data_IF_437545604246
#
_entry.id   IF_437545604246
#
_cell.length_a   1.000
_cell.length_b   1.000
_cell.length_c   1.000
_cell.angle_alpha   90.00
_cell.angle_beta   90.00
_cell.angle_gamma   90.00
#
_symmetry.space_group_name_H-M   'P 1'
#
loop_
_entity.id
_entity.type
_entity.pdbx_description
1 polymer ?
#
# COMPACT_ATOMS: atom_id res chain seq x y z
N UNK A 1 6.88 -0.07 11.66
CA UNK A 1 6.51 0.34 13.25
C UNK A 1 7.18 1.57 12.88
N UNK A 2 7.21 2.87 13.92
CA UNK A 2 6.00 3.63 13.04
C UNK A 2 6.55 4.91 12.52
N UNK A 3 6.18 4.93 11.12
CA UNK A 3 5.90 6.30 10.73
C UNK A 3 4.30 6.56 11.09
N UNK A 4 4.10 7.77 11.35
CA UNK A 4 2.65 8.28 11.90
C UNK A 4 1.82 8.14 10.89
N UNK A 5 0.43 7.43 10.71
CA UNK A 5 -0.36 7.83 10.23
C UNK A 5 -0.68 8.84 9.22
N UNK A 6 -1.28 8.56 7.82
CA UNK A 6 -1.47 9.52 7.12
C UNK A 6 -3.00 9.79 6.55
N UNK A 7 -3.83 8.84 7.79
CA UNK A 7 -5.14 8.67 7.24
C UNK A 7 -5.41 8.74 8.85
N UNK A 8 -5.77 9.03 9.67
CA UNK A 8 -5.82 8.76 11.01
C UNK A 8 -7.59 8.47 11.35
N UNK A 9 -7.62 7.29 11.87
CA UNK A 9 -7.11 6.35 13.23
C UNK A 9 -5.79 5.34 12.23
N UNK A 10 -6.20 4.84 10.98
CA UNK A 10 -5.40 3.85 10.26
C UNK A 10 -3.68 4.22 10.73
N UNK A 11 -3.54 2.72 10.69
CA UNK A 11 -1.74 2.68 10.31
C UNK A 11 -1.02 3.44 11.76
N UNK A 12 -1.82 3.26 12.80
CA UNK A 12 -1.91 3.15 14.16
C UNK A 12 -1.44 2.19 15.11
N UNK A 13 -0.78 1.25 14.71
CA UNK A 13 -0.90 -0.45 15.15
C UNK A 13 0.04 -0.16 16.79
N UNK A 14 -0.57 -0.35 17.65
CA UNK A 14 0.14 -0.55 19.40
C UNK A 14 0.76 -1.65 19.17
N UNK A 15 1.74 -1.78 19.91
CA UNK A 15 3.33 -2.83 19.77
C UNK A 15 2.27 -4.24 20.67
N UNK A 16 0.96 -4.38 21.18
CA UNK A 16 0.56 -5.08 21.76
C UNK A 16 -0.34 -5.83 19.89
N UNK A 17 -1.03 -4.88 19.67
CA UNK A 17 -1.57 -5.67 18.48
C UNK A 17 -0.84 -6.28 17.30
N UNK A 18 0.74 -5.48 16.98
CA UNK A 18 1.16 -6.57 15.97
C UNK A 18 1.52 -7.46 16.81
N UNK A 19 2.17 -7.05 17.48
CA UNK A 19 2.61 -8.91 18.31
C UNK A 19 1.53 -9.63 18.48
N UNK A 20 0.37 -9.32 18.52
CA UNK A 20 -0.70 -10.29 18.46
C UNK A 20 -0.68 -11.45 16.75
N UNK A 21 -0.31 -10.43 16.27
CA UNK A 21 -0.81 -10.70 14.56
C UNK A 21 0.77 -11.01 14.11
N UNK A 22 1.89 -10.66 14.88
CA UNK A 22 3.61 -10.56 14.34
C UNK A 22 4.27 -12.29 14.68
N UNK A 23 3.08 -12.66 16.23
CA UNK A 23 4.20 -13.33 16.95
C UNK A 23 3.69 -15.10 15.88
N UNK A 24 2.67 -15.26 15.43
CA UNK A 24 2.20 -16.54 14.80
C UNK A 24 2.73 -16.60 13.17
N UNK A 25 2.92 -15.23 12.97
CA UNK A 25 2.96 -15.08 11.32
C UNK A 25 4.25 -14.56 10.74
N UNK A 26 5.23 -14.46 11.78
CA UNK A 26 6.46 -13.54 11.46
C UNK A 26 7.62 -13.87 11.95
N UNK A 27 9.11 -14.09 11.59
CA UNK A 27 9.98 -14.16 12.53
C UNK A 27 10.97 -13.17 12.43
N UNK A 28 10.89 -11.90 11.57
CA UNK A 28 11.35 -11.23 11.32
C UNK A 28 10.65 -9.65 11.59
N UNK A 29 10.90 -8.62 12.56
CA UNK A 29 10.77 -7.17 12.08
C UNK A 29 11.51 -6.49 11.18
N UNK A 30 11.30 -5.51 10.66
CA UNK A 30 12.14 -4.60 10.27
C UNK A 30 11.64 -3.07 10.97
N UNK A 31 12.35 -2.04 11.41
CA UNK A 31 11.75 -0.90 12.30
C UNK A 31 13.29 0.13 11.87
N UNK A 32 12.32 1.17 11.93
CA UNK A 32 13.86 2.39 11.82
C UNK A 32 14.32 2.58 13.62
N UNK A 33 14.32 2.05 14.18
CA UNK A 33 14.51 1.95 15.93
C UNK A 33 14.98 0.67 16.20
N UNK A 34 16.15 0.69 16.96
CA UNK A 34 16.79 -0.65 17.17
C UNK A 34 16.96 -0.71 19.10
N UNK A 35 16.52 0.82 19.76
CA UNK A 35 16.65 0.76 21.07
C UNK A 35 15.13 0.51 21.71
N UNK A 36 14.46 0.23 21.25
CA UNK A 36 12.81 -0.05 22.09
C UNK A 36 12.81 -1.48 22.71
N UNK A 37 12.22 -1.44 24.02
CA UNK A 37 11.91 -2.97 24.65
C UNK A 37 11.24 -3.76 24.17
N UNK A 38 10.83 -3.71 22.97
CA UNK A 38 9.91 -4.32 22.18
C UNK A 38 10.78 -5.04 21.57
N UNK A 39 12.30 -4.81 21.34
CA UNK A 39 13.30 -5.24 20.29
C UNK A 39 14.07 -6.14 21.29
N UNK A 40 14.62 -5.86 22.39
CA UNK A 40 14.67 -6.99 23.40
C UNK A 40 13.78 -8.35 23.54
N UNK A 41 12.50 -8.30 23.43
CA UNK A 41 11.61 -8.52 23.92
C UNK A 41 11.39 -9.80 22.85
N UNK A 42 11.67 -9.20 21.58
CA UNK A 42 10.96 -9.99 19.96
C UNK A 42 12.36 -10.96 19.58
N UNK A 43 13.90 -10.62 20.11
CA UNK A 43 14.90 -11.31 19.74
C UNK A 43 15.31 -12.04 20.97
N UNK A 44 14.77 -11.77 22.32
CA UNK A 44 14.50 -12.99 23.35
C UNK A 44 13.70 -14.34 23.21
N UNK A 45 12.61 -14.07 22.15
CA UNK A 45 12.13 -15.40 21.54
C UNK A 45 12.50 -15.91 20.28
N UNK A 46 14.16 -15.46 20.00
CA UNK A 46 14.90 -16.65 18.99
C UNK A 46 14.78 -15.95 18.01
N UNK A 47 13.99 -14.75 17.78
CA UNK A 47 13.87 -13.93 16.24
C UNK A 47 14.72 -12.92 16.22
N UNK A 48 14.57 -12.14 14.82
CA UNK A 48 14.90 -11.20 14.30
C UNK A 48 14.45 -9.54 14.05
N UNK A 49 15.59 -8.64 14.85
CA UNK A 49 15.10 -7.26 14.71
C UNK A 49 16.13 -7.04 13.70
N UNK A 50 15.55 -6.40 12.58
CA UNK A 50 16.42 -5.53 11.54
C UNK A 50 15.46 -4.23 11.67
N UNK A 51 16.88 -3.32 11.48
CA UNK A 51 17.01 -1.84 11.24
C UNK A 51 17.07 -1.25 9.71
N UNK A 52 15.64 -0.81 9.61
CA UNK A 52 15.73 0.28 8.21
C UNK A 52 16.66 1.10 8.57
N UNK A 53 17.61 1.58 6.97
CA UNK A 53 18.59 2.38 7.07
C UNK A 53 18.06 3.03 5.71
N UNK A 54 18.27 4.02 5.56
CA UNK A 54 18.87 4.53 3.80
C UNK A 54 20.04 4.42 3.46
N UNK A 55 20.07 4.64 2.29
CA UNK A 55 21.60 4.65 1.39
C UNK A 55 21.87 5.75 1.38
N UNK A 56 23.14 6.00 1.99
CA UNK A 56 23.92 7.05 1.81
C UNK A 56 24.01 7.96 0.49
N UNK A 57 23.74 8.70 0.35
CA UNK A 57 23.57 9.96 -0.96
C UNK A 57 22.35 9.68 -1.79
N UNK A 58 21.74 8.89 -1.36
CA UNK A 58 20.20 8.82 -2.52
C UNK A 58 19.47 10.38 -2.31
N UNK A 59 20.04 11.24 -1.71
CA UNK A 59 19.05 12.13 -2.04
C UNK A 59 20.07 13.59 -2.15
N UNK A 60 20.96 13.65 -3.33
CA UNK A 60 21.26 14.60 -3.73
C UNK A 60 22.56 15.30 -3.25
N UNK A 61 23.17 14.96 -2.18
CA UNK A 61 24.78 15.66 -2.16
C UNK A 61 26.25 14.24 -1.82
N UNK A 62 26.19 14.16 -3.19
CA UNK A 62 27.80 13.32 -3.16
C UNK A 62 27.12 12.22 -2.95
N UNK A 63 28.33 11.40 -3.59
CA UNK A 63 28.00 10.19 -2.82
C UNK A 63 29.15 9.90 -2.20
N UNK A 64 29.03 9.78 -0.87
CA UNK A 64 29.79 9.08 0.43
C UNK A 64 31.07 8.38 -0.34
N UNK A 65 32.12 8.23 0.13
CA UNK A 65 33.18 7.00 0.11
C UNK A 65 32.78 5.86 0.70
N UNK A 66 33.36 5.07 0.55
CA UNK A 66 33.12 3.60 1.59
C UNK A 66 33.00 3.50 2.67
N UNK A 67 34.30 4.43 2.85
CA UNK A 67 34.53 4.71 4.99
C UNK A 67 33.19 5.66 5.24
N UNK A 68 32.93 6.47 4.58
CA UNK A 68 32.13 7.53 5.20
C UNK A 68 30.43 6.88 5.04
N UNK A 69 30.51 5.68 4.43
CA UNK A 69 29.35 5.02 4.36
C UNK A 69 29.10 3.77 5.39
N UNK A 70 30.58 3.19 5.34
CA UNK A 70 30.60 2.53 6.79
C UNK A 70 30.49 3.03 8.10
N UNK A 71 30.67 4.13 8.12
CA UNK A 71 30.64 4.57 9.75
C UNK A 71 29.50 5.23 9.75
N UNK A 72 28.68 5.98 8.47
CA UNK A 72 26.98 5.69 8.51
C UNK A 72 26.40 4.74 9.11
N UNK A 73 26.34 3.19 8.82
CA UNK A 73 26.14 2.05 9.28
C UNK A 73 26.66 1.71 10.58
N UNK A 74 28.03 1.85 10.93
CA UNK A 74 28.60 1.92 12.39
C UNK A 74 27.26 2.60 13.20
N UNK A 75 27.09 3.85 13.10
CA UNK A 75 26.38 4.94 13.54
C UNK A 75 24.80 4.62 13.87
N UNK A 76 24.36 3.52 13.47
CA UNK A 76 23.19 2.97 13.58
C UNK A 76 22.37 2.24 15.39
N UNK A 77 21.35 3.10 15.89
CA UNK A 77 21.19 2.28 17.12
C UNK A 77 21.07 1.26 17.21
N UNK A 78 21.46 1.26 18.36
CA UNK A 78 21.70 -0.43 18.69
C UNK A 78 22.96 -1.11 17.66
N UNK A 79 23.64 -0.52 17.08
CA UNK A 79 24.72 -1.08 16.82
C UNK A 79 25.50 -1.84 18.12
N UNK A 80 26.21 -3.08 17.54
CA UNK A 80 27.05 -3.99 18.96
C UNK A 80 26.53 -4.20 19.50
N UNK A 81 24.96 -4.31 20.16
CA UNK A 81 24.09 -4.90 21.01
C UNK A 81 23.67 -6.20 20.62
N UNK A 82 22.90 -7.24 21.44
CA UNK A 82 22.20 -8.27 20.88
C UNK A 82 20.88 -7.70 20.67
N UNK A 83 20.44 -6.78 20.81
CA UNK A 83 19.24 -6.39 20.07
C UNK A 83 18.77 -6.30 18.40
N UNK A 84 19.97 -6.44 17.97
CA UNK A 84 20.19 -5.99 16.30
C UNK A 84 20.80 -7.40 15.84
N UNK A 85 19.57 -7.48 14.83
CA UNK A 85 20.09 -8.93 14.13
C UNK A 85 20.44 -8.75 12.29
N UNK A 86 20.19 -7.25 12.48
CA UNK A 86 20.84 -7.01 10.94
C UNK A 86 20.09 -5.82 10.48
N UNK A 87 20.73 -5.04 9.34
CA UNK A 87 20.08 -3.66 8.90
C UNK A 87 19.74 -4.41 7.55
N UNK A 88 18.50 -3.71 6.84
CA UNK A 88 17.82 -3.54 5.93
C UNK A 88 18.24 -1.92 5.17
N UNK A 89 18.97 -2.06 3.72
CA UNK A 89 19.35 -0.47 3.27
C UNK A 89 18.43 0.04 2.54
N UNK A 90 17.52 0.57 2.51
CA UNK A 90 16.90 0.99 1.05
C UNK A 90 16.99 1.71 0.29
N UNK A 91 16.22 1.34 -1.01
CA UNK A 91 16.24 1.63 -2.65
C UNK A 91 17.55 1.73 -3.32
N UNK A 92 18.09 0.42 -3.57
CA UNK A 92 19.38 -0.05 -4.72
C UNK A 92 18.90 -0.36 -6.00
N UNK A 93 18.75 0.18 -7.15
CA UNK A 93 18.66 0.50 -8.63
C UNK A 93 19.49 1.06 -9.11
N UNK A 94 19.14 0.94 -10.74
CA UNK A 94 19.81 1.05 -11.70
C UNK A 94 19.90 2.80 -12.03
N UNK A 95 19.19 3.28 -11.15
CA UNK A 95 19.26 4.99 -10.94
C UNK A 95 20.09 5.36 -10.00
N UNK A 96 20.83 4.57 -9.34
CA UNK A 96 21.77 4.45 -8.31
C UNK A 96 23.36 5.21 -9.32
N UNK A 97 24.04 5.96 -8.98
CA UNK A 97 25.04 6.24 -9.94
C UNK A 97 26.66 5.28 -9.90
N UNK A 98 27.46 5.27 -10.45
CA UNK A 98 28.14 3.63 -10.21
C UNK A 98 28.86 3.96 -9.40
N UNK A 99 29.33 5.42 -9.05
CA UNK A 99 30.37 5.63 -7.33
C UNK A 99 29.62 5.41 -6.38
N UNK A 100 28.25 5.68 -6.46
CA UNK A 100 27.51 5.08 -5.27
C UNK A 100 27.56 3.77 -4.79
N UNK A 101 27.18 2.99 -6.10
CA UNK A 101 27.32 1.65 -5.87
C UNK A 101 28.38 0.70 -5.48
N UNK A 102 28.94 1.39 -5.96
CA UNK A 102 30.81 0.77 -5.91
C UNK A 102 31.10 1.05 -4.15
N UNK A 103 31.11 2.30 -3.78
CA UNK A 103 31.16 2.76 -2.50
C UNK A 103 30.35 1.35 -1.66
N UNK A 104 29.64 1.66 -1.89
CA UNK A 104 28.41 0.68 -0.62
C UNK A 104 28.64 -0.70 -0.98
N UNK A 105 29.04 -1.34 -2.04
CA UNK A 105 29.92 -2.83 -2.29
C UNK A 105 30.95 -2.85 -1.54
N UNK A 106 32.13 -1.69 -1.09
CA UNK A 106 33.24 -1.82 -0.69
C UNK A 106 32.84 -1.75 0.77
N UNK A 107 31.82 -1.01 1.04
CA UNK A 107 31.70 -0.96 2.26
C UNK A 107 30.97 -2.36 3.07
N UNK A 108 30.24 -2.91 2.16
CA UNK A 108 29.98 -4.20 2.19
C UNK A 108 30.88 -5.33 2.88
N UNK A 109 31.56 -5.17 1.49
CA UNK A 109 32.69 -6.08 1.85
C UNK A 109 33.54 -5.80 3.31
N UNK A 110 33.91 -4.49 3.66
CA UNK A 110 34.59 -4.09 5.14
C UNK A 110 33.82 -5.04 5.89
N UNK A 111 32.23 -4.35 6.07
CA UNK A 111 31.05 -4.73 7.08
C UNK A 111 31.46 -6.17 7.17
N UNK A 112 31.38 -7.20 6.32
CA UNK A 112 31.31 -8.25 6.37
C UNK A 112 32.36 -8.89 6.98
N UNK A 113 33.68 -8.09 7.13
CA UNK A 113 34.89 -8.43 7.99
C UNK A 113 34.94 -7.76 9.70
N UNK A 114 33.83 -7.15 10.01
CA UNK A 114 33.67 -6.67 11.36
C UNK A 114 33.26 -7.52 12.10
N UNK A 115 34.58 -7.85 13.34
CA UNK A 115 33.73 -8.74 14.11
C UNK A 115 32.71 -8.09 14.72
N UNK A 116 32.23 -6.68 14.69
CA UNK A 116 31.20 -6.19 15.64
C UNK A 116 29.87 -6.37 14.65
N UNK A 117 29.49 -7.00 13.51
CA UNK A 117 28.72 -7.12 12.72
C UNK A 117 28.99 -9.01 12.43
N UNK A 118 29.70 -9.69 12.98
CA UNK A 118 29.62 -11.16 12.96
C UNK A 118 28.35 -11.51 13.48
N UNK A 119 27.47 -12.09 12.48
CA UNK A 119 26.32 -13.25 12.43
C UNK A 119 25.61 -12.29 12.57
N UNK A 120 25.47 -10.94 12.03
CA UNK A 120 24.54 -10.10 11.60
C UNK A 120 24.32 -9.98 10.15
N UNK A 121 22.94 -9.57 9.96
CA UNK A 121 22.82 -9.40 7.99
C UNK A 121 22.39 -7.99 7.66
N UNK A 122 23.11 -7.93 6.51
CA UNK A 122 22.89 -6.55 5.72
C UNK A 122 22.44 -7.10 4.80
N UNK A 123 20.85 -6.41 4.71
CA UNK A 123 20.02 -7.07 3.81
C UNK A 123 19.59 -5.51 2.71
N UNK A 124 20.15 -5.68 1.41
CA UNK A 124 20.03 -4.65 0.47
C UNK A 124 18.71 -4.49 -0.38
N UNK A 125 17.59 -3.82 -0.42
CA UNK A 125 16.70 -3.58 -0.95
C UNK A 125 16.45 -3.04 -2.27
N UNK A 126 16.75 -4.06 -3.15
CA UNK A 126 17.43 -3.80 -5.08
C UNK A 126 16.11 -3.95 -5.82
N UNK A 127 16.19 -3.00 -6.68
CA UNK A 127 15.39 -3.26 -8.21
C UNK A 127 16.34 -3.64 -8.76
N UNK A 128 15.98 -4.83 -9.32
CA UNK A 128 16.77 -5.12 -10.92
C UNK A 128 18.45 -4.89 -10.64
N UNK A 129 18.93 -5.22 -10.04
CA UNK A 129 20.63 -5.19 -9.41
C UNK A 129 21.50 -6.05 -10.34
N UNK A 130 21.15 -6.59 -11.50
CA UNK A 130 21.89 -7.10 -12.99
C UNK A 130 22.01 -6.58 -14.12
N UNK A 131 22.89 -7.30 -14.77
CA UNK A 131 23.44 -6.30 -16.76
C UNK A 131 23.96 -5.37 -16.48
N UNK A 132 24.67 -4.85 -15.35
CA UNK A 132 26.17 -4.46 -15.26
C UNK A 132 27.29 -4.55 -14.00
N UNK A 133 28.69 -4.03 -14.51
CA UNK A 133 29.47 -4.47 -13.90
C UNK A 133 29.39 -3.95 -13.10
N UNK A 134 29.11 -2.95 -12.39
CA UNK A 134 28.55 -2.60 -10.95
C UNK A 134 27.81 -3.05 -10.32
N UNK A 135 26.58 -2.83 -10.85
CA UNK A 135 25.39 -4.15 -10.34
C UNK A 135 25.79 -6.09 -9.88
N UNK A 136 26.41 -6.40 -10.63
CA UNK A 136 27.29 -7.70 -10.60
C UNK A 136 28.24 -7.10 -9.38
N UNK A 137 28.63 -6.15 -8.81
CA UNK A 137 30.08 -6.01 -8.55
C UNK A 137 29.35 -5.85 -6.67
N UNK A 138 27.81 -4.99 -6.86
CA UNK A 138 27.32 -4.80 -5.50
C UNK A 138 26.80 -6.56 -5.49
N UNK A 139 25.96 -7.26 -6.00
CA UNK A 139 25.46 -8.57 -5.51
C UNK A 139 26.40 -9.63 -5.36
N UNK A 140 27.23 -9.48 -5.84
CA UNK A 140 28.31 -10.32 -5.75
C UNK A 140 29.14 -10.56 -4.04
N UNK A 141 29.24 -9.36 -3.99
CA UNK A 141 29.71 -9.03 -2.77
C UNK A 141 28.68 -9.35 -1.24
N UNK A 142 27.75 -9.03 -1.64
CA UNK A 142 26.08 -9.07 -0.86
C UNK A 142 26.11 -10.74 -0.49
N UNK A 143 26.43 -11.81 -1.75
CA UNK A 143 26.05 -12.81 -2.13
C UNK A 143 27.33 -13.80 -1.23
N UNK A 144 28.90 -13.08 -1.99
CA UNK A 144 29.77 -13.82 -1.01
C UNK A 144 29.80 -13.20 0.22
N UNK A 145 28.96 -12.90 0.82
CA UNK A 145 29.14 -12.57 2.89
C UNK A 145 28.18 -13.60 3.27
N UNK A 146 26.65 -14.13 2.42
CA UNK A 146 26.49 -15.43 2.86
C UNK A 146 24.76 -14.36 3.11
N UNK A 147 24.86 -13.32 2.99
CA UNK A 147 23.53 -12.10 3.56
C UNK A 147 22.22 -12.56 2.31
N UNK A 148 21.44 -12.21 3.01
CA UNK A 148 19.87 -12.30 1.92
C UNK A 148 19.33 -11.18 1.45
N UNK A 149 19.34 -10.81 0.19
CA UNK A 149 18.53 -9.23 -0.41
C UNK A 149 17.22 -9.54 -0.52
N UNK A 150 16.33 -8.25 -0.51
CA UNK A 150 14.95 -8.19 -0.62
C UNK A 150 15.01 -7.39 -2.15
N UNK A 151 14.36 -8.23 -2.97
CA UNK A 151 13.46 -7.82 -4.11
C UNK A 151 12.56 -6.64 -4.42
N UNK A 152 12.69 -5.82 -5.02
CA UNK A 152 11.64 -4.43 -4.28
C UNK A 152 10.50 -4.58 -5.96
N UNK A 153 9.46 -5.16 -5.67
CA UNK A 153 8.46 -5.39 -6.50
C UNK A 153 6.70 -5.15 -5.97
N UNK A 154 6.73 -4.07 -6.78
CA UNK A 154 4.97 -3.17 -6.46
C UNK A 154 4.30 -3.81 -7.43
N UNK A 155 3.28 -4.36 -6.78
CA UNK A 155 1.93 -5.10 -7.58
C UNK A 155 0.35 -4.14 -7.63
N UNK A 156 0.20 -3.80 -8.41
CA UNK A 156 -1.51 -3.23 -7.92
C UNK A 156 -1.98 -3.95 -9.09
N UNK A 157 -3.30 -3.62 -8.43
CA UNK A 157 -4.27 -4.25 -9.21
C UNK A 157 -4.78 -4.23 -10.22
N UNK A 158 -5.65 -4.99 -11.37
CA UNK A 158 -6.24 -4.84 -12.09
C UNK A 158 -7.39 -4.39 -12.60
N UNK A 159 -8.72 -4.43 -13.01
CA UNK A 159 -10.26 -4.00 -13.07
C UNK A 159 -10.88 -5.83 -13.01
N UNK A 160 -9.82 -6.97 -14.06
CA UNK A 160 -10.52 -8.21 -14.05
C UNK A 160 -9.49 -8.79 -13.41
N UNK A 161 -10.03 -9.95 -12.98
CA UNK A 161 -9.22 -11.52 -12.40
C UNK A 161 -8.01 -11.82 -12.92
N UNK A 162 -8.89 -11.82 -14.59
CA UNK A 162 -7.72 -12.56 -15.68
C UNK A 162 -6.41 -11.65 -15.69
N UNK A 163 -6.83 -10.81 -15.83
CA UNK A 163 -5.57 -9.57 -16.48
C UNK A 163 -4.97 -9.14 -15.01
N UNK A 164 -5.50 -9.40 -13.71
CA UNK A 164 -4.53 -9.00 -12.67
C UNK A 164 -3.67 -10.75 -12.27
N UNK A 165 -4.27 -11.29 -12.50
CA UNK A 165 -3.55 -12.80 -12.43
C UNK A 165 -2.32 -12.89 -13.66
N UNK A 166 -2.41 -12.87 -14.49
CA UNK A 166 -1.36 -12.58 -15.93
C UNK A 166 -0.12 -11.60 -15.73
N UNK A 167 -0.38 -10.59 -15.36
CA UNK A 167 0.28 -9.17 -14.64
C UNK A 167 0.95 -10.04 -13.70
N UNK A 168 0.58 -10.42 -12.50
CA UNK A 168 1.05 -11.02 -11.12
C UNK A 168 2.12 -12.07 -11.73
N UNK A 169 1.64 -12.64 -12.68
CA UNK A 169 2.76 -13.97 -12.91
C UNK A 169 3.46 -13.58 -13.81
N UNK A 170 3.38 -12.89 -15.08
CA UNK A 170 4.54 -12.24 -15.62
C UNK A 170 5.37 -11.66 -15.05
N UNK A 171 5.32 -10.78 -14.15
CA UNK A 171 6.62 -9.73 -13.18
C UNK A 171 7.05 -11.16 -12.15
N UNK A 172 5.83 -11.38 -11.70
CA UNK A 172 6.96 -12.78 -10.38
C UNK A 172 7.90 -13.37 -11.29
N UNK A 173 7.62 -13.83 -12.44
CA UNK A 173 8.54 -14.79 -13.01
C UNK A 173 9.29 -14.36 -14.16
N UNK A 174 9.30 -13.31 -14.48
CA UNK A 174 10.44 -12.22 -15.13
C UNK A 174 11.41 -12.11 -13.94
N UNK A 175 10.76 -11.39 -12.70
CA UNK A 175 12.04 -11.29 -11.69
C UNK A 175 12.76 -12.45 -11.25
N UNK A 176 12.27 -13.79 -10.85
CA UNK A 176 12.82 -15.12 -10.93
C UNK A 176 13.80 -15.41 -11.86
N UNK A 177 13.37 -15.67 -13.05
CA UNK A 177 14.39 -15.64 -14.43
C UNK A 177 15.33 -14.68 -14.47
N UNK A 178 14.86 -13.31 -14.54
CA UNK A 178 16.43 -12.64 -14.49
C UNK A 178 17.35 -12.46 -13.12
N UNK A 179 16.83 -12.57 -12.25
CA UNK A 179 17.65 -12.89 -11.01
C UNK A 179 18.41 -14.35 -11.17
N UNK A 180 17.83 -15.28 -11.39
CA UNK A 180 18.49 -16.94 -11.59
C UNK A 180 19.69 -16.92 -12.39
N UNK A 181 18.80 -16.15 -13.75
CA UNK A 181 19.97 -16.15 -15.34
C UNK A 181 21.08 -15.36 -14.56
N UNK A 182 20.98 -14.20 -13.95
CA UNK A 182 22.05 -13.59 -13.38
C UNK A 182 23.15 -13.94 -12.23
N UNK A 183 22.19 -14.77 -11.27
CA UNK A 183 23.20 -15.15 -10.35
C UNK A 183 22.34 -16.68 -9.85
N UNK A 184 22.90 -17.84 -10.44
CA UNK A 184 22.22 -18.84 -10.45
C UNK A 184 22.14 -19.47 -9.06
N UNK A 185 21.08 -19.48 -8.47
CA UNK A 185 20.57 -20.08 -7.15
C UNK A 185 20.23 -18.79 -6.11
N UNK A 186 20.60 -17.89 -6.78
CA UNK A 186 20.24 -16.77 -5.59
C UNK A 186 18.97 -16.29 -4.80
N UNK A 187 18.32 -16.84 -5.36
CA UNK A 187 16.81 -16.85 -5.27
C UNK A 187 16.57 -17.21 -3.31
N UNK A 188 17.29 -18.60 -3.22
CA UNK A 188 17.76 -18.90 -1.80
C UNK A 188 17.94 -18.04 -0.73
N UNK A 189 18.10 -16.81 -1.46
CA UNK A 189 18.52 -15.50 -0.70
C UNK A 189 17.59 -14.42 -0.42
N UNK A 190 16.65 -14.62 -1.66
CA UNK A 190 15.75 -13.60 -1.93
C UNK A 190 14.87 -13.71 -0.61
N UNK A 191 14.36 -12.84 -0.53
CA UNK A 191 13.06 -11.76 0.06
C UNK A 191 12.25 -11.29 -0.85
N UNK A 192 11.08 -11.61 -0.98
CA UNK A 192 9.86 -10.77 -2.29
C UNK A 192 9.03 -9.97 -1.11
N UNK A 193 9.35 -8.68 -1.82
CA UNK A 193 8.61 -7.49 -1.02
C UNK A 193 7.31 -7.98 -1.87
N UNK A 194 5.94 -7.60 -0.67
CA UNK A 194 4.49 -7.28 -1.50
C UNK A 194 3.97 -6.27 -0.87
N UNK A 195 3.73 -5.52 -1.55
CA UNK A 195 3.07 -3.99 -1.17
C UNK A 195 1.80 -4.29 -0.77
N UNK A 196 1.71 -3.83 0.26
CA UNK A 196 -0.35 -4.10 0.87
C UNK A 196 -0.69 -2.61 1.36
N UNK A 197 0.14 -2.04 0.97
CA UNK A 197 -0.78 -0.76 0.80
C UNK A 197 -1.97 -0.09 0.35
N UNK A 198 -2.83 0.05 1.53
CA UNK A 198 -4.63 -0.17 1.34
C UNK A 198 -4.83 1.23 1.21
N UNK A 199 -4.43 2.13 1.90
CA UNK A 199 -4.96 3.78 2.03
C UNK A 199 -4.24 4.60 1.27
N UNK A 200 -4.94 5.38 1.01
CA UNK A 200 -4.45 6.32 0.37
C UNK A 200 -3.16 7.21 0.36
N UNK A 201 -2.18 7.95 -0.48
CA UNK A 201 -1.10 8.34 -0.66
C UNK A 201 -0.54 7.64 -1.35
N UNK A 202 -0.19 6.41 -1.20
CA UNK A 202 0.26 5.51 -2.13
C UNK A 202 0.04 3.86 -1.68
N UNK A 203 -0.78 3.48 -2.63
CA UNK A 203 -1.76 2.56 -2.44
C UNK A 203 -1.95 1.38 -3.88
N UNK A 204 -1.66 -0.04 -3.06
CA UNK A 204 -1.98 -1.15 -4.67
C UNK A 204 -3.22 -1.32 -4.43
N UNK A 205 -3.92 -1.01 -3.60
CA UNK A 205 -5.03 -1.04 -4.00
C UNK A 205 -5.86 0.03 -4.96
N UNK A 206 -6.53 -0.01 -6.65
CA UNK A 206 -6.06 0.47 -7.38
C UNK A 206 -7.91 0.56 -7.56
N UNK A 207 -8.33 -0.53 -7.77
CA UNK A 207 -9.88 -0.93 -8.57
C UNK A 207 -10.50 -1.03 -7.57
N UNK A 208 -11.83 -0.39 -7.60
CA UNK A 208 -12.69 -0.11 -6.49
C UNK A 208 -13.99 -1.39 -6.75
N UNK A 209 -13.75 -1.99 -7.56
CA UNK A 209 -14.32 -3.38 -8.11
C UNK A 209 -13.39 -4.28 -7.93
N UNK A 210 -12.67 -4.48 -7.54
CA UNK A 210 -11.53 -5.51 -7.11
C UNK A 210 -11.03 -6.09 -6.07
N UNK A 211 -11.52 -6.84 -5.84
CA UNK A 211 -10.76 -7.55 -4.19
C UNK A 211 -9.41 -7.66 -3.80
N UNK A 212 -8.90 -6.54 -2.96
CA UNK A 212 -7.80 -6.55 -2.32
C UNK A 212 -7.05 -7.24 -1.62
N UNK A 213 -8.05 -8.42 -1.20
CA UNK A 213 -7.64 -9.33 -0.67
C UNK A 213 -7.03 -10.72 -0.93
N UNK A 214 -7.88 -10.90 -2.13
CA UNK A 214 -7.97 -11.90 -3.46
C UNK A 214 -6.04 -11.48 -4.06
N UNK A 215 -6.60 -10.07 -4.58
CA UNK A 215 -5.00 -9.49 -5.21
C UNK A 215 -3.48 -10.21 -4.39
N UNK A 216 -4.22 -10.11 -3.08
CA UNK A 216 -2.47 -9.87 -2.57
C UNK A 216 -2.51 -11.42 -2.24
N UNK A 217 -3.83 -12.39 -2.18
CA UNK A 217 -3.52 -14.02 -2.60
C UNK A 217 -2.82 -14.40 -3.39
N UNK A 218 -2.96 -13.76 -4.42
CA UNK A 218 -2.96 -14.29 -5.55
C UNK A 218 -1.54 -14.30 -5.84
N UNK A 219 -0.79 -13.05 -5.57
CA UNK A 219 0.52 -13.07 -5.40
C UNK A 219 1.26 -13.74 -4.21
N UNK A 220 0.89 -14.30 -3.50
CA UNK A 220 1.09 -15.43 -2.49
C UNK A 220 1.20 -16.85 -2.87
N UNK A 221 0.26 -17.12 -3.71
CA UNK A 221 -0.15 -18.22 -4.17
C UNK A 221 0.83 -18.35 -5.14
N UNK A 222 1.40 -17.57 -6.10
CA UNK A 222 2.21 -17.78 -7.74
C UNK A 222 3.87 -18.18 -6.53
N UNK A 223 4.02 -16.92 -5.64
CA UNK A 223 5.15 -17.42 -4.93
C UNK A 223 5.23 -18.73 -3.89
N UNK A 224 4.07 -19.52 -3.83
CA UNK A 224 4.13 -20.85 -3.08
C UNK A 224 4.05 -22.00 -3.78
N UNK A 225 3.57 -21.68 -5.36
CA UNK A 225 3.08 -22.41 -6.09
C UNK A 225 4.27 -22.85 -7.20
N UNK A 226 4.86 -22.07 -8.08
CA UNK A 226 5.48 -21.83 -8.91
C UNK A 226 6.83 -22.31 -8.79
N UNK A 227 7.52 -23.46 -9.63
CA UNK A 227 8.61 -23.84 -9.06
C UNK A 227 9.51 -23.19 -9.12
N UNK A 228 9.64 -21.78 -10.23
CA UNK A 228 10.78 -20.69 -10.08
C UNK A 228 11.39 -20.01 -8.50
N UNK A 229 9.97 -19.89 -7.59
CA UNK A 229 10.13 -19.72 -6.50
C UNK A 229 10.54 -20.43 -5.25
N UNK A 230 10.98 -21.74 -5.91
CA UNK A 230 11.02 -22.65 -5.02
C UNK A 230 12.46 -22.96 -4.04
N UNK A 231 12.35 -22.52 -2.55
CA UNK A 231 13.36 -22.21 -2.05
C UNK A 231 13.84 -20.77 -1.58
N UNK A 232 12.85 -20.11 -1.64
CA UNK A 232 12.66 -18.45 -1.54
C UNK A 232 13.24 -18.19 -0.39
N UNK A 233 14.28 -17.52 0.13
CA UNK A 233 14.23 -17.04 1.47
C UNK A 233 13.13 -16.57 2.62
N UNK A 234 12.47 -15.69 1.73
CA UNK A 234 11.45 -14.95 2.62
C UNK A 234 10.49 -14.26 1.94
N UNK A 235 9.22 -13.93 2.56
CA UNK A 235 8.56 -12.58 2.15
C UNK A 235 8.21 -11.84 2.97
N UNK A 236 8.45 -10.44 2.44
CA UNK A 236 8.49 -9.02 3.49
C UNK A 236 7.33 -8.31 2.89
N UNK A 237 6.12 -8.88 3.80
CA UNK A 237 5.53 -7.64 3.71
C UNK A 237 5.23 -5.78 4.01
N UNK A 238 5.03 -4.72 3.08
CA UNK A 238 5.73 -3.99 2.83
C UNK A 238 4.58 -2.83 3.20
N UNK A 239 5.08 -1.73 3.76
CA UNK A 239 3.87 -0.37 4.06
C UNK A 239 2.42 -0.64 4.99
N UNK A 240 2.94 -1.44 6.08
CA UNK A 240 1.97 -1.67 7.50
C UNK A 240 1.51 0.29 7.90
N UNK A 241 1.95 0.69 7.74
CA UNK A 241 1.83 1.76 8.32
C UNK A 241 0.80 2.81 7.27
N UNK A 242 -0.15 1.70 5.87
CA UNK A 242 -0.96 2.17 4.98
C UNK A 242 -1.41 1.12 5.10
N UNK A 243 -2.13 0.61 5.84
CA UNK A 243 -2.99 -0.26 6.12
C UNK A 243 -4.24 -0.49 7.48
N UNK A 244 -5.13 -0.62 7.15
CA UNK A 244 -6.47 -1.05 8.20
C UNK A 244 -6.21 -2.13 9.49
N UNK A 245 -7.03 -2.49 10.08
CA UNK A 245 -6.41 -3.69 11.38
C UNK A 245 -6.91 -5.16 10.26
N UNK A 246 -7.93 -4.70 9.74
CA UNK A 246 -8.41 -5.89 8.55
C UNK A 246 -6.90 -6.30 7.69
N UNK A 247 -6.50 -5.29 6.92
CA UNK A 247 -5.72 -5.84 5.87
C UNK A 247 -4.24 -6.62 6.57
N UNK A 248 -3.97 -5.50 7.65
CA UNK A 248 -3.11 -6.50 8.73
C UNK A 248 -4.10 -7.96 8.57
N UNK A 249 -4.70 -8.40 9.53
CA UNK A 249 -5.02 -9.65 9.86
C UNK A 249 -4.68 -10.24 8.56
N UNK A 250 -5.78 -9.91 6.98
CA UNK A 250 -5.71 -10.69 6.51
C UNK A 250 -3.93 -11.28 5.86
N UNK A 251 -3.01 -10.26 5.87
CA UNK A 251 -1.72 -10.37 5.46
C UNK A 251 -0.88 -11.20 5.91
N UNK A 252 -1.55 -10.89 8.24
CA UNK A 252 -1.32 -12.45 8.85
C UNK A 252 -1.44 -13.48 8.31
N UNK A 253 -2.94 -13.86 8.00
CA UNK A 253 -3.44 -15.37 7.86
C UNK A 253 -2.56 -15.90 5.95
N UNK A 254 -2.65 -14.93 5.42
CA UNK A 254 -1.84 -15.47 4.29
C UNK A 254 -0.63 -15.49 4.75
N UNK A 255 0.52 -14.45 4.99
CA UNK A 255 1.76 -15.75 5.71
C UNK A 255 1.41 -16.74 6.25
N UNK A 256 0.76 -16.85 7.36
CA UNK A 256 0.70 -18.35 7.66
C UNK A 256 0.47 -19.37 6.91
N UNK A 257 -0.94 -18.94 6.39
CA UNK A 257 -1.24 -20.27 5.50
C UNK A 257 -0.24 -20.62 4.01
N UNK A 258 0.47 -19.43 3.56
CA UNK A 258 1.29 -19.87 2.58
C UNK A 258 3.27 -20.24 2.97
N UNK A 259 3.39 -19.53 4.09
CA UNK A 259 4.77 -19.62 4.53
C UNK A 259 5.06 -20.72 5.77
N UNK A 260 4.22 -20.78 6.39
CA UNK A 260 4.59 -21.42 7.75
C UNK A 260 3.76 -22.72 7.55
N UNK A 261 2.50 -22.82 7.05
CA UNK A 261 1.74 -24.10 7.08
C UNK A 261 2.50 -24.73 6.17
N UNK A 262 2.67 -24.15 4.77
CA UNK A 262 2.89 -24.23 3.51
C UNK A 262 2.02 -25.02 2.65
N UNK A 263 0.42 -24.41 2.66
CA UNK A 263 0.01 -24.21 1.99
C UNK A 263 -0.52 -23.91 0.59
N UNK A 264 -0.79 -24.57 -0.22
CA UNK A 264 -0.84 -24.07 -1.44
C UNK A 264 -2.32 -23.50 -2.16
N UNK A 265 -3.54 -24.29 -1.58
CA UNK A 265 -4.67 -24.18 -2.33
C UNK A 265 -4.96 -22.27 -1.73
N UNK A 266 -6.43 -21.31 -2.48
CA UNK A 266 -6.51 -20.42 -2.09
C UNK A 266 -6.54 -20.28 -0.30
N UNK A 267 -6.72 -19.54 0.36
CA UNK A 267 -7.15 -19.05 1.84
C UNK A 267 -8.98 -18.57 1.82
N UNK A 268 -8.32 -17.50 0.75
CA UNK A 268 -9.92 -16.83 0.49
C UNK A 268 -10.68 -17.30 -0.85
N UNK A 269 -12.27 -17.54 -0.23
CA UNK A 269 -12.84 -18.19 -1.10
C UNK A 269 -13.75 -17.07 -2.26
N UNK A 270 -13.53 -15.84 -1.96
CA UNK A 270 -14.24 -14.75 -2.51
C UNK A 270 -13.91 -14.88 -4.09
N UNK A 271 -14.28 -14.12 -4.72
CA UNK A 271 -14.90 -13.83 -5.85
C UNK A 271 -13.21 -12.47 -5.90
N UNK A 272 -12.43 -12.15 -6.65
CA UNK A 272 -11.76 -11.49 -7.53
C UNK A 272 -12.35 -9.86 -7.25
N UNK A 273 -13.29 -9.82 -8.41
CA UNK A 273 -14.45 -8.82 -8.94
C UNK A 273 -15.25 -9.13 -8.06
N UNK A 274 -15.32 -7.65 -7.73
CA UNK A 274 -16.05 -6.89 -6.85
C UNK A 274 -17.63 -6.55 -7.44
N UNK A 275 -18.97 -7.10 -7.52
CA UNK A 275 -20.47 -6.47 -8.17
C UNK A 275 -20.80 -5.83 -7.09
N UNK A 276 -20.78 -5.53 -6.06
CA UNK A 276 -21.46 -4.73 -4.97
C UNK A 276 -22.21 -3.42 -5.21
N UNK A 277 -20.70 -2.47 -6.16
CA UNK A 277 -21.43 -1.20 -6.57
C UNK A 277 -21.04 -1.02 -8.39
N UNK A 278 -21.75 -0.82 -9.32
CA UNK A 278 -21.42 -0.51 -10.61
C UNK A 278 -21.10 1.04 -11.06
N UNK A 279 -20.27 0.81 -11.47
CA UNK A 279 -19.49 2.40 -12.63
C UNK A 279 -19.12 2.85 -11.42
N UNK A 280 -18.08 2.32 -10.01
CA UNK A 280 -17.83 2.96 -8.85
C UNK A 280 -16.45 4.43 -9.04
N UNK A 281 -16.31 4.11 -10.47
CA UNK A 281 -15.42 5.44 -10.61
C UNK A 281 -15.76 6.45 -11.78
N UNK A 282 -17.44 6.12 -12.20
CA UNK A 282 -17.86 7.00 -12.98
C UNK A 282 -17.00 7.02 -14.17
N UNK A 283 -16.28 5.65 -15.17
CA UNK A 283 -16.07 5.85 -16.40
C UNK A 283 -16.80 5.78 -16.66
N UNK A 284 -18.40 5.47 -17.29
CA UNK A 284 -19.51 5.38 -17.98
C UNK A 284 -20.55 7.03 -17.53
N UNK A 285 -20.03 7.47 -17.00
CA UNK A 285 -20.48 8.74 -16.35
C UNK A 285 -21.66 8.60 -15.45
N UNK A 286 -22.84 8.95 -15.33
CA UNK A 286 -23.56 8.74 -14.33
C UNK A 286 -24.32 7.36 -14.71
N UNK A 287 -24.00 6.58 -15.56
CA UNK A 287 -24.70 4.87 -15.38
C UNK A 287 -24.89 4.15 -14.42
N UNK A 288 -25.96 3.45 -14.08
CA UNK A 288 -25.81 3.03 -12.96
C UNK A 288 -26.39 3.70 -11.48
N UNK A 289 -26.34 4.89 -11.55
CA UNK A 289 -26.87 5.79 -10.58
C UNK A 289 -28.37 6.25 -10.89
N UNK A 290 -28.94 6.36 -9.97
CA UNK A 290 -29.93 7.03 -9.58
C UNK A 290 -29.23 8.74 -9.52
N UNK A 291 -29.97 9.78 -10.36
CA UNK A 291 -29.08 11.08 -10.24
C UNK A 291 -30.68 11.91 -9.69
N UNK A 292 -30.48 12.17 -8.71
CA UNK A 292 -31.66 13.69 -7.83
C UNK A 292 -30.85 14.98 -7.86
N UNK A 293 -30.23 15.55 -8.50
CA UNK A 293 -30.13 16.91 -8.54
C UNK A 293 -31.13 17.92 -7.86
N UNK A 294 -30.37 19.12 -7.05
CA UNK A 294 -31.26 20.21 -6.51
C UNK A 294 -31.89 21.23 -7.29
N UNK A 295 -30.76 20.62 -8.48
CA UNK A 295 -31.37 21.97 -9.97
C UNK A 295 -30.74 21.29 -11.03
N UNK A 296 -31.75 21.19 -12.27
CA UNK A 296 -31.26 21.00 -13.66
C UNK A 296 -29.51 21.09 -13.51
N UNK A 297 -28.65 20.63 -13.98
CA UNK A 297 -27.28 20.51 -14.03
C UNK A 297 -26.13 20.75 -12.75
N UNK A 298 -26.29 20.61 -12.16
CA UNK A 298 -25.69 20.59 -10.79
C UNK A 298 -24.73 19.28 -10.22
N UNK A 299 -24.93 18.10 -10.97
CA UNK A 299 -24.77 16.88 -11.13
C UNK A 299 -24.21 16.72 -12.69
N UNK A 300 -22.82 16.40 -12.80
CA UNK A 300 -22.01 16.32 -14.15
C UNK A 300 -21.12 15.60 -13.43
N UNK A 301 -20.38 14.69 -14.43
CA UNK A 301 -19.43 14.09 -14.45
C UNK A 301 -17.68 15.14 -15.07
N UNK A 302 -16.68 14.95 -14.62
CA UNK A 302 -15.39 15.31 -15.25
C UNK A 302 -14.57 13.98 -15.38
N UNK A 303 -13.35 14.30 -16.01
CA UNK A 303 -12.16 13.53 -16.40
C UNK A 303 -10.93 14.71 -15.79
N UNK A 304 -10.07 13.92 -15.40
CA UNK A 304 -8.28 15.09 -15.02
C UNK A 304 -7.31 13.49 -15.59
N UNK A 305 -6.35 14.04 -16.32
CA UNK A 305 -5.56 13.03 -16.81
C UNK A 305 -4.02 13.44 -15.26
N UNK A 306 -4.22 12.33 -14.82
CA UNK A 306 -3.41 11.54 -13.12
C UNK A 306 -3.96 12.08 -11.95
N UNK A 307 -5.40 12.08 -11.97
CA UNK A 307 -6.23 12.29 -10.80
C UNK A 307 -6.27 10.76 -9.94
N UNK A 308 -5.83 9.69 -11.10
CA UNK A 308 -5.65 8.48 -10.27
C UNK A 308 -4.03 8.74 -8.87
N UNK A 309 -3.09 9.01 -9.85
CA UNK A 309 -1.81 9.14 -9.69
C UNK A 309 -2.17 10.44 -7.91
N UNK A 310 -2.91 11.37 -8.24
CA UNK A 310 -3.32 11.82 -6.72
C UNK A 310 -3.79 11.41 -5.75
N UNK A 311 -5.09 10.44 -6.36
CA UNK A 311 -5.83 9.29 -5.33
C UNK A 311 -4.44 8.46 -4.71
N UNK A 312 -3.33 8.32 -4.87
CA UNK A 312 -2.31 7.64 -4.18
C UNK A 312 -2.36 6.15 -5.59
N UNK A 313 -3.40 5.38 -6.16
CA UNK A 313 -2.97 4.69 -7.01
C UNK A 313 -2.14 4.25 -7.73
N UNK A 314 -1.00 3.50 -7.11
CA UNK A 314 0.57 2.85 -7.10
C UNK A 314 0.59 1.64 -7.95
N UNK A 315 1.30 1.22 -8.84
CA UNK A 315 2.07 1.86 -9.35
C UNK A 315 1.12 2.78 -10.63
N UNK A 316 1.94 3.74 -10.97
CA UNK A 316 0.81 5.21 -11.52
C UNK A 316 0.53 4.43 -13.07
N UNK A 317 -0.92 5.00 -12.92
CA UNK A 317 -1.21 4.17 -14.03
C UNK A 317 -2.27 5.20 -14.49
N UNK A 318 -2.92 5.13 -15.46
CA UNK A 318 -4.10 5.80 -16.04
C UNK A 318 -5.01 5.29 -16.08
N UNK A 319 -5.84 4.98 -14.69
CA UNK A 319 -6.69 4.71 -13.95
C UNK A 319 -7.52 5.54 -13.05
N UNK A 320 -8.79 5.42 -12.75
CA UNK A 320 -9.16 6.62 -11.86
C UNK A 320 -9.37 7.99 -12.30
N UNK A 321 -8.86 8.21 -13.23
CA UNK A 321 -8.93 9.67 -13.89
C UNK A 321 -10.35 10.52 -14.07
N UNK A 322 -11.60 10.21 -13.72
CA UNK A 322 -13.10 10.08 -13.75
C UNK A 322 -13.70 10.45 -12.56
N UNK A 323 -14.76 11.40 -12.35
CA UNK A 323 -15.20 11.59 -11.23
C UNK A 323 -16.73 12.19 -11.70
N UNK A 324 -17.50 12.07 -10.36
CA UNK A 324 -18.74 12.62 -10.46
C UNK A 324 -18.18 14.09 -9.71
N UNK A 325 -19.33 14.90 -10.21
CA UNK A 325 -19.07 16.38 -10.10
C UNK A 325 -20.31 16.93 -9.12
N UNK A 326 -20.31 17.27 -7.98
CA UNK A 326 -22.04 18.08 -7.43
C UNK A 326 -21.73 18.74 -7.24
N UNK A 327 -22.27 20.21 -7.78
CA UNK A 327 -22.25 21.63 -7.06
C UNK A 327 -23.46 21.93 -5.79
N UNK A 328 -22.87 22.21 -5.11
CA UNK A 328 -23.37 22.86 -3.80
C UNK A 328 -24.68 24.00 -4.17
N UNK A 329 -25.74 23.25 -3.80
CA UNK A 329 -27.33 24.71 -3.97
C UNK A 329 -27.93 25.22 -3.13
N UNK A 330 -28.24 25.84 -2.73
CA UNK A 330 -28.89 26.81 -1.82
C UNK A 330 -30.09 25.80 -1.52
N UNK A 331 -31.32 25.13 -2.56
CA UNK A 331 -32.47 24.85 -2.72
C UNK A 331 -32.52 23.43 -1.84
N UNK A 332 -31.29 22.35 -1.56
CA UNK A 332 -30.98 21.31 -1.32
C UNK A 332 -29.89 20.46 -1.58
N UNK A 333 -29.69 19.44 -1.00
CA UNK A 333 -28.59 18.30 -1.53
C UNK A 333 -28.92 17.56 -2.81
N UNK A 334 -27.46 17.41 -3.68
CA UNK A 334 -27.54 16.99 -4.57
C UNK A 334 -27.32 15.58 -4.17
N UNK A 335 -27.65 14.57 -4.79
CA UNK A 335 -27.67 12.91 -4.71
C UNK A 335 -27.49 11.85 -5.32
N UNK A 336 -26.77 11.04 -5.52
CA UNK A 336 -26.78 9.87 -6.23
C UNK A 336 -26.77 8.31 -5.87
N UNK A 337 -27.50 8.32 -5.57
CA UNK A 337 -27.72 6.85 -5.11
C UNK A 337 -28.03 5.21 -6.43
N UNK A 338 -27.62 4.34 -5.74
CA UNK A 338 -27.13 2.85 -6.51
C UNK A 338 -27.81 2.10 -5.34
N UNK A 339 -28.70 0.80 -5.84
CA UNK A 339 -28.61 -0.55 -5.03
C UNK A 339 -27.08 -1.42 -5.02
N UNK A 340 -26.62 -1.50 -3.90
CA UNK A 340 -25.73 -2.45 -3.68
C UNK A 340 -25.76 -3.62 -3.33
N UNK A 341 -25.60 -4.45 -4.20
CA UNK A 341 -26.04 -6.08 -4.46
C UNK A 341 -25.19 -6.93 -3.97
N UNK A 342 -25.43 -8.33 -3.95
CA UNK A 342 -24.83 -9.39 -3.84
C UNK A 342 -24.34 -10.31 -2.72
N UNK A 343 -24.63 -9.22 -1.75
CA UNK A 343 -24.21 -9.02 -0.38
C UNK A 343 -24.87 -10.24 0.47
N UNK A 344 -24.22 -10.94 1.18
CA UNK A 344 -24.32 -11.96 2.09
C UNK A 344 -24.70 -11.43 3.67
N UNK A 345 -26.12 -12.03 3.75
CA UNK A 345 -26.75 -11.54 5.03
C UNK A 345 -25.98 -12.26 6.12
N UNK A 346 -25.68 -11.34 7.02
CA UNK A 346 -24.58 -11.73 8.44
C UNK A 346 -23.45 -11.23 8.26
N UNK A 347 -22.76 -10.66 7.08
CA UNK A 347 -21.44 -10.34 6.92
C UNK A 347 -21.02 -9.03 7.18
N UNK A 348 -19.74 -8.92 6.82
CA UNK A 348 -19.49 -7.53 7.22
C UNK A 348 -18.88 -6.88 6.00
N UNK A 349 -19.14 -5.82 5.90
CA UNK A 349 -18.53 -5.25 4.33
C UNK A 349 -18.05 -3.62 4.87
N UNK A 350 -17.27 -3.31 4.48
CA UNK A 350 -16.42 -1.77 4.12
C UNK A 350 -16.90 -1.25 3.14
N UNK A 351 -17.01 0.39 3.38
CA UNK A 351 -17.18 1.28 2.21
C UNK A 351 -16.31 2.53 2.09
N UNK A 352 -15.69 2.25 1.27
CA UNK A 352 -14.61 3.08 0.56
C UNK A 352 -15.20 4.69 -0.22
N UNK A 353 -15.10 6.16 0.31
CA UNK A 353 -15.26 6.90 -0.93
C UNK A 353 -14.39 7.62 -0.85
N UNK A 354 -13.41 8.32 -2.00
CA UNK A 354 -13.09 9.68 -2.05
C UNK A 354 -13.23 11.04 -2.37
N UNK A 355 -13.45 12.30 -1.84
CA UNK A 355 -13.60 12.92 -2.30
C UNK A 355 -12.51 14.38 -2.48
N UNK A 356 -12.78 14.85 -3.29
CA UNK A 356 -11.97 16.62 -3.16
C UNK A 356 -12.84 17.85 -4.03
N UNK A 357 -12.15 18.84 -3.64
CA UNK A 357 -12.73 19.95 -4.48
C UNK A 357 -12.22 20.18 -5.90
N UNK A 358 -13.35 20.16 -6.66
CA UNK A 358 -13.53 20.22 -8.46
C UNK A 358 -12.95 21.95 -8.51
N UNK A 359 -12.81 22.98 -7.72
CA UNK A 359 -12.45 23.93 -8.21
C UNK A 359 -11.08 24.23 -7.71
N UNK A 360 -10.66 23.63 -6.68
CA UNK A 360 -8.97 23.37 -6.24
C UNK A 360 -8.33 22.86 -6.94
N UNK A 361 -9.27 21.43 -7.80
CA UNK A 361 -8.51 20.73 -9.07
C UNK A 361 -7.88 21.59 -10.16
N UNK A 362 -8.88 22.36 -10.79
CA UNK A 362 -8.39 23.15 -12.17
C UNK A 362 -7.94 24.11 -11.79
N UNK A 363 -7.78 24.84 -11.32
CA UNK A 363 -7.28 26.34 -10.47
C UNK A 363 -5.64 26.01 -9.83
N UNK A 364 -5.05 24.74 -9.63
CA UNK A 364 -4.23 24.07 -9.63
C UNK A 364 -3.42 24.59 -7.57
N UNK A 365 -4.51 24.57 -6.92
CA UNK A 365 -4.23 25.14 -5.77
C UNK A 365 -5.27 24.44 -4.61
N UNK A 366 -5.00 24.00 -3.83
CA UNK A 366 -5.52 23.37 -2.87
C UNK A 366 -5.48 23.54 -1.51
N UNK A 367 -7.04 23.73 -1.00
CA UNK A 367 -6.87 24.05 0.50
C UNK A 367 -7.00 22.59 1.59
N UNK A 368 -6.11 22.90 2.62
CA UNK A 368 -6.46 22.24 3.58
C UNK A 368 -7.89 22.15 4.42
N UNK A 369 -8.73 21.24 3.45
CA UNK A 369 -10.11 21.46 4.83
C UNK A 369 -10.89 20.18 4.06
N UNK A 370 -11.67 19.35 4.97
CA UNK A 370 -12.19 18.12 4.18
C UNK A 370 -13.60 18.41 3.48
N UNK A 371 -13.90 17.68 2.71
CA UNK A 371 -15.02 17.68 2.14
C UNK A 371 -16.25 17.17 3.22
N UNK A 372 -16.89 18.03 3.25
CA UNK A 372 -18.32 17.81 4.74
C UNK A 372 -19.43 17.04 3.04
N UNK A 373 -19.50 15.85 3.69
CA UNK A 373 -20.55 15.38 2.79
C UNK A 373 -21.36 14.16 3.21
N UNK A 374 -22.35 13.50 3.26
CA UNK A 374 -23.04 12.47 3.52
C UNK A 374 -22.82 11.52 2.39
N UNK A 375 -22.13 9.74 3.32
CA UNK A 375 -22.46 8.76 2.32
C UNK A 375 -22.96 7.96 3.42
N UNK A 376 -23.77 7.53 2.75
CA UNK A 376 -24.75 6.83 3.57
C UNK A 376 -25.31 5.27 2.78
N UNK A 377 -25.67 4.26 4.02
CA UNK A 377 -26.10 3.05 4.08
C UNK A 377 -27.08 2.78 4.14
N UNK A 378 -28.64 2.29 3.39
CA UNK A 378 -29.78 2.01 4.19
C UNK A 378 -29.87 0.35 3.53
N UNK A 379 -30.41 -0.13 4.79
CA UNK A 379 -31.29 -1.36 4.62
C UNK A 379 -29.87 -2.61 5.14
N UNK A 380 -29.14 -1.88 5.71
CA UNK A 380 -28.43 -2.90 6.34
C UNK A 380 -28.19 -2.16 7.60
N UNK A 381 -27.05 -2.91 9.08
CA UNK A 381 -26.46 -2.51 10.17
C UNK A 381 -25.53 -2.11 10.09
N UNK A 382 -25.21 -0.39 9.48
CA UNK A 382 -23.78 0.41 9.98
C UNK A 382 -23.44 0.33 11.53
N UNK A 383 -21.96 0.02 11.06
CA UNK A 383 -21.38 -0.16 12.66
C UNK A 383 -20.88 1.39 13.29
N UNK A 384 -20.62 0.85 14.26
CA UNK A 384 -19.79 2.34 14.91
C UNK A 384 -18.58 2.55 14.23
N UNK A 385 -17.92 3.85 14.12
CA UNK A 385 -16.54 3.97 13.77
C UNK A 385 -16.69 4.67 12.13
N UNK A 386 -17.71 5.04 11.60
CA UNK A 386 -17.78 5.87 10.36
C UNK A 386 -16.67 6.71 10.82
N UNK A 387 -16.07 7.70 9.46
CA UNK A 387 -15.34 8.30 9.93
C UNK A 387 -15.00 8.79 8.16
N UNK A 388 -14.70 10.17 8.29
CA UNK A 388 -13.80 11.24 6.87
C UNK A 388 -12.91 11.63 7.63
N UNK A 389 -11.40 11.78 7.15
CA UNK A 389 -10.20 12.55 7.41
C UNK A 389 -9.92 12.65 5.84
N UNK A 390 -9.24 14.07 6.36
CA UNK A 390 -8.38 15.00 5.25
C UNK A 390 -7.01 14.23 4.93
N UNK A 391 -6.43 13.86 3.61
CA UNK A 391 -5.29 13.52 3.74
C UNK A 391 -4.68 14.10 2.27
N UNK A 392 -3.49 14.36 1.93
CA UNK A 392 -2.57 15.04 0.91
C UNK A 392 -1.83 13.82 -0.12
N UNK A 393 -1.80 14.65 -1.51
CA UNK A 393 -0.88 14.02 -1.98
C UNK A 393 -0.08 14.73 -2.51
N UNK A 394 0.81 14.74 -2.52
CA UNK A 394 2.00 15.45 -2.73
C UNK A 394 2.75 14.35 -4.20
N UNK A 395 1.97 13.79 -4.66
CA UNK A 395 2.90 12.93 -6.44
C UNK A 395 1.37 13.18 -6.96
N UNK A 396 1.63 14.10 -7.85
CA UNK A 396 0.50 14.15 -8.98
C UNK A 396 1.14 14.91 -10.56
N UNK A 397 0.20 15.07 -10.73
CA UNK A 397 0.64 16.51 -12.12
C UNK A 397 0.88 17.23 -11.84
N UNK A 398 1.90 18.24 -12.40
CA UNK A 398 2.27 19.91 -11.81
C UNK A 398 0.54 20.61 -11.96
N UNK A 399 0.29 21.59 -10.75
CA UNK A 399 1.53 21.83 -10.05
C UNK A 399 1.52 20.85 -8.98
N UNK A 400 0.74 20.56 -8.76
CA UNK A 400 0.65 19.39 -7.37
C UNK A 400 2.27 18.58 -7.10
N UNK A 401 2.61 19.12 -5.77
CA UNK A 401 4.05 18.72 -5.29
C UNK A 401 4.31 18.68 -3.52
N UNK A 402 5.11 18.43 -3.24
CA UNK A 402 4.98 18.13 -1.86
C UNK A 402 4.71 19.75 -1.06
N UNK A 403 5.33 20.60 -2.04
CA UNK A 403 4.93 22.25 -1.25
C UNK A 403 3.95 22.79 -1.70
N UNK A 404 2.90 21.96 -2.54
CA UNK A 404 2.58 22.57 -3.00
C UNK A 404 0.96 21.24 -3.02
N UNK A 405 0.19 20.71 -2.31
CA UNK A 405 0.13 19.17 -2.14
C UNK A 405 -1.70 19.26 -2.12
N UNK A 406 -2.02 18.67 -3.04
CA UNK A 406 -3.94 18.38 -3.30
C UNK A 406 -3.75 17.55 -1.86
N UNK A 407 -5.44 18.11 -1.76
CA UNK A 407 -5.98 17.70 -0.06
C UNK A 407 -7.19 17.11 -0.91
N UNK A 408 -7.72 16.27 -0.31
CA UNK A 408 -8.39 15.05 -0.58
C UNK A 408 -9.50 14.50 0.58
N UNK A 409 -10.66 13.99 0.75
CA UNK A 409 -11.27 13.02 2.14
C UNK A 409 -11.44 11.97 1.18
N UNK A 410 -10.72 11.23 2.35
CA UNK A 410 -11.51 9.92 2.12
C UNK A 410 -12.44 9.46 3.49
N UNK A 411 -13.44 8.88 2.88
CA UNK A 411 -14.72 8.53 3.69
C UNK A 411 -14.60 7.31 4.05
N UNK A 412 -14.97 6.45 5.25
CA UNK A 412 -15.09 5.27 5.81
C UNK A 412 -15.80 4.75 6.53
N UNK A 413 -16.77 3.35 6.00
CA UNK A 413 -17.46 3.09 6.98
C UNK A 413 -17.71 1.71 6.87
N UNK A 414 -18.55 0.67 8.03
CA UNK A 414 -18.53 -0.82 7.70
C UNK A 414 -19.96 -0.57 7.93
N UNK A 415 -20.76 -1.70 7.82
CA UNK A 415 -21.98 -2.22 7.74
C UNK A 415 -21.60 -3.92 7.56
N UNK A 416 -22.75 -4.44 8.07
CA UNK A 416 -23.46 -5.50 8.32
C UNK A 416 -24.74 -5.99 7.81
N UNK A 417 -24.35 -6.31 6.61
CA UNK A 417 -25.41 -7.20 5.35
C UNK A 417 -26.68 -7.38 6.30
N UNK A 418 -27.76 -6.90 6.12
CA UNK A 418 -29.07 -7.82 6.85
C UNK A 418 -30.24 -8.91 5.62
N UNK A 419 -29.49 -8.35 4.64
CA UNK A 419 -30.51 -8.99 3.03
C UNK A 419 -29.51 -8.97 2.06
N UNK A 420 -29.66 -9.71 1.23
CA UNK A 420 -28.48 -9.35 -0.38
C UNK A 420 -28.55 -8.15 -0.83
N UNK A 421 -29.52 -7.48 -0.59
CA UNK A 421 -28.99 -5.67 -0.85
C UNK A 421 -29.33 -4.64 -0.18
N UNK A 422 -28.30 -3.46 -0.16
CA UNK A 422 -28.95 -2.35 0.50
C UNK A 422 -28.27 -1.06 -0.96
N UNK A 423 -29.13 0.04 0.14
CA UNK A 423 -28.78 1.31 -0.62
C UNK A 423 -27.91 1.77 -0.35
N UNK A 424 -27.22 2.40 -1.23
CA UNK A 424 -25.96 3.27 -1.38
C UNK A 424 -26.67 4.66 -1.61
N UNK A 425 -26.23 6.16 -0.63
CA UNK A 425 -26.57 7.14 -1.41
C UNK A 425 -25.59 8.25 -0.70
N UNK A 426 -24.83 8.57 -1.88
CA UNK A 426 -23.79 10.00 -1.59
C UNK A 426 -24.27 11.34 -1.92
N UNK A 427 -24.32 12.25 -1.15
CA UNK A 427 -24.90 13.62 -1.02
C UNK A 427 -23.36 14.98 -1.39
N UNK A 428 -24.15 15.58 -1.61
CA UNK A 428 -22.48 16.96 -1.26
C UNK A 428 -23.00 17.76 -0.06
N UNK A 429 -24.06 17.91 0.94
CA UNK A 429 -24.49 18.15 1.74
C UNK A 429 -23.95 17.39 3.10
N UNK A 430 -23.63 17.84 4.03
CA UNK A 430 -23.40 17.56 5.46
C UNK A 430 -24.28 16.59 5.89
N UNK A 431 -25.63 17.41 6.25
CA UNK A 431 -26.35 16.10 6.22
C UNK A 431 -28.05 16.98 5.87
N UNK A 432 -28.97 16.14 5.87
CA UNK A 432 -30.41 16.81 5.28
C UNK A 432 -30.59 18.11 5.48
N UNK A 433 -29.90 18.95 6.74
CA UNK A 433 -29.97 20.48 7.60
C UNK A 433 -29.02 21.34 6.76
N UNK A 434 -27.65 20.97 6.83
CA UNK A 434 -26.12 21.62 6.74
C UNK A 434 -25.67 21.21 5.65
N UNK A 435 -25.46 22.48 4.81
CA UNK A 435 -24.83 21.88 3.62
C UNK A 435 -22.99 21.73 3.83
N UNK A 436 -22.57 22.44 4.99
CA UNK A 436 -21.46 21.56 5.72
C UNK A 436 -20.68 22.69 4.45
N UNK A 437 -20.48 23.35 3.82
CA UNK A 437 -19.56 24.09 2.68
C UNK A 437 -20.27 25.27 1.71
N UNK A 438 -19.78 26.01 1.29
CA UNK A 438 -20.51 26.90 0.38
C UNK A 438 -21.06 26.58 -0.77
N UNK A 439 -22.20 27.24 -0.81
CA UNK A 439 -23.09 27.33 -1.78
C UNK A 439 -22.51 27.89 -3.34
N UNK A 440 -22.38 26.83 -4.23
CA UNK A 440 -21.77 26.83 -5.70
C UNK A 440 -19.98 26.06 -5.24
N UNK A 441 -19.80 25.49 -4.28
CA UNK A 441 -18.42 24.89 -3.83
C UNK A 441 -19.14 23.38 -5.18
N UNK A 442 -18.07 22.81 -5.84
CA UNK A 442 -17.91 21.40 -6.16
C UNK A 442 -17.14 20.75 -5.73
N UNK A 443 -18.26 19.37 -5.36
CA UNK A 443 -17.35 18.75 -4.06
C UNK A 443 -17.31 17.32 -5.79
N UNK A 444 -16.07 16.78 -5.62
CA UNK A 444 -15.89 15.31 -6.61
C UNK A 444 -16.12 14.21 -5.50
N UNK A 445 -16.58 13.17 -6.13
CA UNK A 445 -16.88 11.97 -5.77
C UNK A 445 -16.14 10.48 -6.65
N UNK A 446 -15.53 10.12 -6.05
CA UNK A 446 -14.82 8.60 -6.95
C UNK A 446 -14.22 7.60 -6.05
N UNK A 447 -14.26 6.10 -6.83
CA UNK A 447 -13.70 5.60 -5.78
C UNK A 447 -14.63 4.89 -4.64
N UNK A 448 -15.63 4.42 -5.37
CA UNK A 448 -16.86 3.80 -4.25
C UNK A 448 -16.62 2.69 -4.43
N UNK A 449 -15.86 1.98 -3.27
CA UNK A 449 -15.44 0.64 -2.85
C UNK A 449 -16.39 -0.02 -2.07
N UNK A 450 -16.93 -1.00 -2.49
CA UNK A 450 -17.72 -1.97 -1.38
C UNK A 450 -16.60 -3.58 -1.28
N UNK A 451 -16.33 -3.96 -0.36
CA UNK A 451 -15.87 -4.38 0.15
C UNK A 451 -16.18 -5.20 1.39
N UNK A 452 -16.11 -7.09 1.19
CA UNK A 452 -16.18 -7.82 2.06
C UNK A 452 -15.03 -7.92 3.53
N UNK A 453 -15.13 -7.48 4.49
CA UNK A 453 -14.00 -7.52 5.49
C UNK A 453 -14.04 -9.12 6.10
N UNK A 454 -12.70 -9.06 5.82
CA UNK A 454 -12.09 -10.66 6.45
C UNK A 454 -12.28 -10.39 8.49
N UNK A 455 -13.01 -11.38 8.80
CA UNK A 455 -13.31 -11.60 10.29
C UNK A 455 -12.87 -12.65 10.70
N UNK A 456 -11.90 -13.31 10.24
CA UNK A 456 -10.43 -14.63 11.19
C UNK A 456 -10.93 -15.92 10.31
#
# INVERSE_FOLDING_TARGET
>A
YPTGPRIEPFGRHTWERLSDWTRPSCNMIESHQADLPEAAEWVGMGRSWILNRTAPGLRGEGSPDAEETLQYWRSAPGWGTERLSGMQVDEYGPGFGDEGLIATARSAAMLSEDPAFAGRMWIPFVVRMYGTDVAELFMKTTLAAGWPFSIERYIGELPTEQEDREQIEALLLSDAEGWDDAYPGCLRRAIMTIMYAYLPYCTTNRCPNADFRVHLQMQMQVLATDPAWFGLWGVQPYRANYVNEEILDVMGALLRHYCIEGRTEPLLADPYELRHVLNPDFEQGTQHWEVSPAQEGRITTGEFTGYGTLQGRYPWASMGETFLVMTRSAEGPNAVSQQITSLEPGRLYSLKVITADHQDLLAGESREAPCAVTVAVEGADVQEGAFSHPFISARGPQPFTREHPFYMTYHYLQFRATRPTARLTLTDWQSDAEPGGPIGQETMFSFVEVQPVFEG
#
